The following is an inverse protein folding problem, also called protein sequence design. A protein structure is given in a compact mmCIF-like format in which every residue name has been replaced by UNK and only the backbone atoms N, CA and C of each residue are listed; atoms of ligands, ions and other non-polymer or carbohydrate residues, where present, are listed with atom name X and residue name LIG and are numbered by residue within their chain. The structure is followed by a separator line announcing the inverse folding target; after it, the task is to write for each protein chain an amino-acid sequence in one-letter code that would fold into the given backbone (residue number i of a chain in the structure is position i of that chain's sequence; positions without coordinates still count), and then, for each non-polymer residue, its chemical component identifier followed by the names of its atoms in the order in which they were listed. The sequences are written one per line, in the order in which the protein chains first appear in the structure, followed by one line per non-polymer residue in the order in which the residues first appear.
data_IF_559966140665
#
_entry.id   IF_559966140665
#
_cell.length_a   1.000
_cell.length_b   1.000
_cell.length_c   1.000
_cell.angle_alpha   90.00
_cell.angle_beta   90.00
_cell.angle_gamma   90.00
#
_symmetry.space_group_name_H-M   'P 1'
#
loop_
_entity.id
_entity.type
_entity.pdbx_description
1 polymer ?
#
# COMPACT_ATOMS: atom_id res chain seq x y z
N UNK A 1 12.68 -26.43 5.34
CA UNK A 1 12.90 -25.28 4.38
C UNK A 1 12.34 -24.51 4.54
N UNK A 2 12.30 -23.20 4.76
CA UNK A 2 11.84 -21.85 5.03
C UNK A 2 11.62 -21.65 3.81
N UNK A 3 10.48 -21.40 3.12
CA UNK A 3 10.02 -20.59 2.14
C UNK A 3 10.64 -19.20 2.23
N UNK A 4 11.57 -18.87 0.98
CA UNK A 4 12.12 -17.71 1.26
C UNK A 4 10.92 -16.83 1.22
N UNK A 5 10.81 -15.71 2.39
CA UNK A 5 9.96 -14.85 2.31
C UNK A 5 10.43 -13.58 1.06
N UNK A 6 9.98 -14.13 -0.31
CA UNK A 6 10.66 -13.65 -1.53
C UNK A 6 10.45 -12.18 -1.47
N UNK A 7 11.19 -11.42 -1.83
CA UNK A 7 11.43 -9.93 -1.98
C UNK A 7 10.14 -9.78 -3.26
N UNK A 8 9.15 -8.65 -2.39
CA UNK A 8 7.86 -8.16 -3.53
C UNK A 8 8.84 -7.49 -4.48
N UNK A 9 9.71 -6.94 -4.95
CA UNK A 9 11.04 -6.31 -5.58
C UNK A 9 11.61 -6.71 -6.33
N UNK A 10 11.70 -6.56 -7.66
CA UNK A 10 12.21 -7.15 -8.92
C UNK A 10 13.50 -7.38 -8.87
N UNK A 11 14.02 -8.37 -8.30
CA UNK A 11 15.65 -8.72 -8.52
C UNK A 11 16.49 -9.13 -9.63
N UNK A 12 15.72 -9.77 -10.62
CA UNK A 12 16.26 -10.16 -11.64
C UNK A 12 16.15 -8.95 -12.87
N UNK A 13 15.38 -7.99 -12.99
CA UNK A 13 15.56 -6.59 -13.41
C UNK A 13 16.43 -5.33 -13.08
N UNK A 14 17.57 -5.23 -13.82
CA UNK A 14 17.74 -3.57 -13.09
C UNK A 14 17.32 -2.18 -13.16
N UNK A 15 17.19 -1.89 -12.26
CA UNK A 15 16.90 -0.22 -12.44
C UNK A 15 17.20 0.57 -12.95
N UNK A 16 16.51 1.29 -13.88
CA UNK A 16 16.60 2.23 -15.09
C UNK A 16 16.17 3.73 -14.79
N UNK A 17 17.00 4.69 -15.15
CA UNK A 17 16.18 6.17 -15.08
C UNK A 17 14.79 6.22 -15.81
N UNK A 18 14.11 7.30 -15.13
CA UNK A 18 12.81 7.41 -15.25
C UNK A 18 12.97 9.09 -15.10
N UNK A 19 11.70 9.66 -16.11
CA UNK A 19 11.44 10.75 -16.29
C UNK A 19 10.19 11.14 -15.56
N UNK A 20 9.53 10.51 -15.24
CA UNK A 20 7.95 10.45 -14.31
C UNK A 20 7.98 11.13 -13.11
N UNK A 21 7.37 11.98 -12.78
CA UNK A 21 7.26 12.86 -11.30
C UNK A 21 5.94 12.00 -10.47
N UNK A 22 6.62 11.53 -9.35
CA UNK A 22 5.73 11.03 -8.60
C UNK A 22 4.84 12.07 -7.76
N UNK A 23 4.05 11.54 -7.25
CA UNK A 23 2.75 12.73 -6.07
C UNK A 23 4.01 12.68 -5.17
N UNK A 24 4.12 14.15 -4.40
CA UNK A 24 4.65 14.12 -2.93
C UNK A 24 4.81 13.05 -2.32
N UNK A 25 5.61 12.68 -1.49
CA UNK A 25 6.13 11.39 -0.76
C UNK A 25 6.38 10.41 -1.20
N UNK A 26 6.22 10.24 -2.65
CA UNK A 26 6.80 8.86 -3.65
C UNK A 26 7.91 9.41 -4.34
N UNK A 27 8.69 7.89 -4.62
CA UNK A 27 10.04 7.32 -5.55
C UNK A 27 8.83 6.80 -6.52
N UNK A 28 8.85 6.97 -7.55
CA UNK A 28 8.64 6.06 -8.74
C UNK A 28 10.14 5.24 -9.10
N UNK A 29 10.01 3.59 -9.46
CA UNK A 29 11.01 3.14 -10.16
C UNK A 29 10.82 2.37 -11.05
N UNK A 30 11.60 2.34 -12.24
CA UNK A 30 11.48 1.50 -13.22
C UNK A 30 12.43 0.87 -13.70
N UNK A 31 12.40 -0.58 -13.86
CA UNK A 31 13.22 -1.62 -14.16
C UNK A 31 13.32 -2.26 -15.70
N UNK A 32 14.81 -2.46 -15.95
CA UNK A 32 14.27 -3.33 -17.76
C UNK A 32 15.31 -4.22 -17.84
N UNK A 33 15.19 -5.12 -18.38
CA UNK A 33 16.27 -6.23 -18.61
C UNK A 33 17.31 -6.27 -19.16
N UNK A 34 17.90 -7.36 -19.86
CA UNK A 34 19.30 -7.23 -20.50
C UNK A 34 19.26 -8.38 -20.86
N UNK A 35 20.12 -8.22 -22.33
CA UNK A 35 19.82 -9.66 -23.34
C UNK A 35 18.63 -10.22 -23.54
N UNK A 36 18.47 -12.02 -23.20
CA UNK A 36 17.40 -12.60 -23.47
C UNK A 36 16.49 -11.62 -22.16
N UNK A 37 16.20 -11.27 -21.05
CA UNK A 37 15.48 -10.77 -20.58
C UNK A 37 15.14 -9.04 -20.99
N UNK A 38 15.56 -8.43 -22.13
CA UNK A 38 15.66 -7.27 -22.68
C UNK A 38 13.53 -6.85 -23.11
N UNK A 39 12.86 -8.11 -22.89
CA UNK A 39 11.49 -7.47 -23.49
C UNK A 39 10.77 -6.99 -22.02
N UNK A 40 11.02 -7.85 -21.19
CA UNK A 40 10.15 -7.23 -19.73
C UNK A 40 11.16 -5.89 -19.10
N UNK A 41 10.18 -5.56 -18.73
CA UNK A 41 9.91 -4.01 -18.40
C UNK A 41 8.51 -3.82 -17.33
N UNK A 42 9.05 -3.75 -16.16
CA UNK A 42 7.89 -2.65 -15.00
C UNK A 42 8.08 -1.55 -14.42
N UNK A 43 7.83 -0.74 -14.06
CA UNK A 43 7.39 0.15 -13.08
C UNK A 43 6.69 0.21 -11.87
N UNK A 44 7.38 1.20 -10.81
CA UNK A 44 6.62 0.69 -9.19
C UNK A 44 6.60 2.03 -8.62
N UNK A 45 5.68 2.04 -7.84
CA UNK A 45 5.40 3.34 -6.96
C UNK A 45 5.39 3.05 -5.50
N UNK A 46 6.18 4.04 -4.81
CA UNK A 46 6.65 3.24 -3.18
C UNK A 46 6.65 4.63 -2.58
N UNK A 47 6.39 4.69 -1.24
CA UNK A 47 6.80 5.77 -0.15
C UNK A 47 8.35 6.06 -0.34
N UNK A 48 8.51 7.36 -0.54
CA UNK A 48 9.82 7.62 -0.33
C UNK A 48 10.66 7.60 0.68
N UNK A 49 10.16 7.88 1.98
CA UNK A 49 10.51 7.96 3.50
C UNK A 49 8.76 7.84 4.24
N UNK A 50 8.75 7.25 5.64
CA UNK A 50 7.87 7.03 5.97
C UNK A 50 8.04 6.55 7.57
N UNK A 51 8.36 7.72 8.55
CA UNK A 51 8.84 7.50 9.75
C UNK A 51 8.38 8.03 10.76
N UNK A 52 7.96 9.39 10.57
CA UNK A 52 6.92 10.24 11.30
C UNK A 52 5.82 10.50 10.88
N UNK A 53 4.82 10.96 11.67
CA UNK A 53 3.27 11.56 11.12
C UNK A 53 3.69 12.82 9.88
N UNK A 54 4.31 13.40 9.77
CA UNK A 54 5.04 14.24 8.79
C UNK A 54 4.73 13.98 7.59
N UNK A 55 5.61 12.99 7.51
CA UNK A 55 5.86 11.81 6.30
C UNK A 55 4.63 11.74 5.57
N UNK A 56 3.15 11.15 6.48
CA UNK A 56 2.04 10.92 6.01
C UNK A 56 1.54 11.82 5.30
N UNK A 57 1.50 13.47 6.23
CA UNK A 57 0.78 13.90 5.02
C UNK A 57 1.30 14.65 3.91
N UNK A 58 2.39 14.46 3.98
CA UNK A 58 3.12 14.88 2.80
C UNK A 58 3.06 13.97 1.71
N UNK A 59 2.75 12.27 1.94
CA UNK A 59 2.52 11.26 1.41
C UNK A 59 0.80 11.28 0.64
N UNK A 60 0.23 12.33 1.56
CA UNK A 60 -1.54 11.65 1.30
C UNK A 60 -1.87 13.28 0.52
N UNK A 61 -0.99 13.95 0.43
CA UNK A 61 -1.38 15.80 0.46
C UNK A 61 -1.86 15.65 -1.16
N UNK A 62 -1.38 14.90 -1.99
CA UNK A 62 -1.61 15.26 -3.54
C UNK A 62 -2.36 13.99 -4.09
N UNK A 63 -3.06 13.09 -3.42
CA UNK A 63 -3.57 12.28 -3.40
C UNK A 63 -5.51 12.56 -3.45
N UNK A 64 -6.10 11.34 -4.40
CA UNK A 64 -7.54 11.55 -4.00
C UNK A 64 -8.35 10.66 -2.74
N UNK A 65 -8.57 11.16 -1.76
CA UNK A 65 -8.94 9.87 -0.43
C UNK A 65 -10.44 9.20 -1.12
N UNK A 66 -10.89 8.03 -0.69
CA UNK A 66 -12.05 7.37 -1.10
C UNK A 66 -12.42 6.29 0.24
N UNK A 67 -13.62 6.58 0.21
CA UNK A 67 -14.18 5.56 1.58
C UNK A 67 -13.55 6.28 2.63
N UNK A 68 -13.67 5.55 3.78
CA UNK A 68 -12.75 5.79 5.43
C UNK A 68 -11.46 5.87 5.55
N UNK A 69 -10.86 6.87 5.79
CA UNK A 69 -9.54 7.46 5.95
C UNK A 69 -9.02 7.99 6.95
N UNK A 70 -8.00 7.96 7.91
CA UNK A 70 -7.72 8.86 9.17
C UNK A 70 -7.72 10.06 8.90
N UNK A 71 -8.12 11.04 9.84
CA UNK A 71 -7.58 12.44 8.96
C UNK A 71 -5.87 12.62 9.26
N UNK A 72 -5.10 13.07 7.98
CA UNK A 72 -3.64 13.16 8.32
C UNK A 72 -3.27 14.02 9.06
N UNK A 73 -3.99 15.00 9.77
CA UNK A 73 -3.15 15.85 11.15
C UNK A 73 -3.82 14.85 12.44
N UNK A 74 -4.02 14.21 12.29
CA UNK A 74 -4.82 13.52 13.77
C UNK A 74 -3.76 12.04 14.13
N UNK A 75 -2.82 11.32 12.97
CA UNK A 75 -1.42 10.84 13.45
C UNK A 75 -1.02 11.32 14.37
N UNK A 76 -0.55 10.28 16.08
CA UNK A 76 0.13 10.29 16.21
C UNK A 76 1.60 9.49 16.25
N UNK A 77 1.10 8.86 15.77
CA UNK A 77 2.42 7.53 15.73
C UNK A 77 2.59 6.49 14.34
N UNK A 78 4.03 6.38 13.63
CA UNK A 78 3.75 5.56 12.58
C UNK A 78 4.70 4.57 12.75
N UNK A 79 4.34 3.37 12.46
CA UNK A 79 5.09 1.85 12.18
C UNK A 79 5.17 1.60 11.07
N UNK A 80 6.34 0.96 10.54
CA UNK A 80 6.10 0.30 8.90
C UNK A 80 6.32 -0.98 8.90
N UNK A 81 6.35 -1.56 8.15
CA UNK A 81 7.28 -3.42 8.23
C UNK A 81 6.62 -3.44 6.23
N UNK A 82 7.33 -4.56 5.74
CA UNK A 82 7.61 -5.00 4.32
C UNK A 82 6.13 -6.77 4.17
N UNK A 83 5.85 -6.42 3.77
CA UNK A 83 5.07 -7.81 3.38
C UNK A 83 5.22 -8.12 1.47
N UNK A 84 4.78 -9.19 1.72
CA UNK A 84 5.03 -10.23 0.14
C UNK A 84 4.14 -9.41 -1.20
N UNK A 85 3.69 -8.31 -0.93
CA UNK A 85 3.08 -7.29 -1.30
C UNK A 85 3.48 -5.75 -1.88
N UNK A 86 4.29 -5.46 -0.73
CA UNK A 86 4.74 -3.93 -0.64
C UNK A 86 4.86 -3.85 0.61
N UNK A 87 5.10 -2.37 0.94
CA UNK A 87 4.95 -1.81 2.37
C UNK A 87 3.73 -1.97 2.94
N UNK A 88 3.99 -2.00 4.47
CA UNK A 88 2.72 -1.68 5.21
C UNK A 88 3.05 -0.60 6.53
N UNK A 89 2.37 0.30 6.23
CA UNK A 89 1.98 1.22 7.66
C UNK A 89 0.92 0.96 8.74
N UNK A 90 1.68 0.88 9.75
CA UNK A 90 0.65 0.97 10.82
C UNK A 90 0.36 2.31 11.09
N UNK A 91 -0.63 3.30 11.05
CA UNK A 91 -0.77 4.71 11.64
C UNK A 91 -2.04 4.79 12.70
N UNK A 92 -1.30 4.89 14.29
CA UNK A 92 -2.36 5.46 15.16
C UNK A 92 -2.43 6.99 15.35
N UNK A 93 -4.31 6.97 15.66
CA UNK A 93 -4.98 8.30 15.65
C UNK A 93 -5.74 7.38 17.30
N UNK A 94 -7.04 8.49 17.01
CA UNK A 94 -7.75 7.87 18.11
C UNK A 94 -8.41 6.64 17.86
N UNK A 95 -7.94 5.85 16.71
CA UNK A 95 -8.26 4.60 16.29
C UNK A 95 -6.43 4.04 15.20
N UNK A 96 -6.76 2.93 15.42
CA UNK A 96 -5.71 2.24 14.33
C UNK A 96 -5.67 1.59 13.24
N UNK A 97 -5.10 2.13 12.32
CA UNK A 97 -5.44 1.86 11.00
C UNK A 97 -4.32 1.71 10.19
N UNK A 98 -4.45 0.57 9.33
CA UNK A 98 -3.60 -0.53 8.18
C UNK A 98 -3.53 0.27 6.96
N UNK A 99 -2.25 0.78 6.53
CA UNK A 99 -2.03 1.21 5.23
C UNK A 99 -1.36 0.09 4.57
N UNK A 100 -2.21 -0.13 3.58
CA UNK A 100 -0.96 -0.75 2.78
C UNK A 100 -0.83 -0.15 1.29
N UNK A 101 0.65 -0.28 1.32
CA UNK A 101 0.81 0.47 -0.19
C UNK A 101 0.84 -0.47 -1.15
N UNK A 102 0.53 0.02 -2.24
CA UNK A 102 0.22 -1.00 -3.58
C UNK A 102 1.03 -0.45 -4.99
N UNK A 103 2.32 -1.60 -4.66
CA UNK A 103 4.05 -0.34 -5.54
C UNK A 103 3.44 -0.62 -6.96
N UNK A 104 2.67 -2.01 -7.70
CA UNK A 104 2.57 -2.75 -8.91
C UNK A 104 1.15 -2.05 -8.73
N UNK A 105 0.12 -0.56 -8.76
CA UNK A 105 -0.79 -0.31 -8.64
C UNK A 105 -2.26 -1.54 -8.47
N UNK A 106 -3.47 -1.08 -9.25
CA UNK A 106 -4.60 -1.81 -9.01
C UNK A 106 -5.22 -1.54 -10.54
N UNK A 107 -5.79 -2.73 -10.91
CA UNK A 107 -6.76 -2.38 -12.24
C UNK A 107 -8.00 -1.72 -12.20
N UNK A 108 -7.67 -0.98 -11.05
CA UNK A 108 -8.51 0.42 -11.61
C UNK A 108 -10.44 -0.05 -10.88
N UNK A 109 -10.36 -1.36 -10.18
CA UNK A 109 -11.76 -1.91 -9.82
C UNK A 109 -11.37 -2.50 -8.22
N UNK A 110 -10.82 -2.00 -7.88
CA UNK A 110 -10.80 -2.03 -6.61
C UNK A 110 -11.74 -1.52 -5.67
N UNK A 111 -12.57 -0.45 -5.91
CA UNK A 111 -13.39 0.48 -5.05
C UNK A 111 -14.79 -0.97 -5.57
N UNK A 112 -15.15 -0.66 -6.86
CA UNK A 112 -15.76 -1.37 -7.17
C UNK A 112 -15.95 -3.03 -6.55
N UNK A 113 -14.96 -3.90 -6.07
CA UNK A 113 -14.63 -4.58 -5.72
C UNK A 113 -15.41 -4.59 -4.48
N UNK A 114 -14.90 -3.72 -3.56
CA UNK A 114 -15.02 -3.64 -2.27
C UNK A 114 -16.54 -3.35 -1.93
N UNK A 115 -17.62 -2.25 -3.03
CA UNK A 115 -18.81 -2.10 -2.82
C UNK A 115 -19.94 -3.44 -3.44
N UNK A 116 -18.69 -4.67 -3.74
CA UNK A 116 -19.82 -5.86 -4.51
C UNK A 116 -19.63 -6.91 -3.64
N UNK A 117 -18.79 -6.80 -2.58
CA UNK A 117 -18.74 -7.98 -1.47
C UNK A 117 -18.92 -7.79 -0.32
N UNK A 118 -19.80 -8.90 0.30
CA UNK A 118 -20.48 -8.99 1.76
C UNK A 118 -19.50 -7.44 3.20
N UNK A 119 -20.28 -7.25 3.95
CA UNK A 119 -19.60 -6.58 4.60
C UNK A 119 -18.83 -7.72 5.82
N UNK A 120 -19.31 -8.83 5.74
CA UNK A 120 -18.42 -9.94 6.49
C UNK A 120 -17.05 -10.45 5.87
N UNK A 121 -17.06 -9.52 4.79
CA UNK A 121 -15.17 -9.66 3.78
C UNK A 121 -14.49 -9.07 4.83
N UNK A 122 -13.21 -9.42 4.49
CA UNK A 122 -12.13 -8.57 5.05
C UNK A 122 -11.62 -7.49 4.10
N UNK A 123 -12.44 -6.51 3.89
CA UNK A 123 -12.50 -5.75 2.71
C UNK A 123 -11.32 -4.49 3.11
N UNK A 124 -11.05 -3.65 2.55
CA UNK A 124 -10.40 -2.41 2.91
C UNK A 124 -11.56 -1.11 3.17
N UNK A 125 -11.44 -0.53 3.93
CA UNK A 125 -12.68 0.67 4.34
C UNK A 125 -12.74 2.19 3.80
N UNK A 126 -10.97 2.02 2.97
CA UNK A 126 -11.12 3.33 2.30
C UNK A 126 -9.68 2.86 1.83
N UNK A 127 -8.99 4.41 1.06
CA UNK A 127 -7.46 4.60 0.59
C UNK A 127 -7.85 5.59 -0.44
N UNK A 128 -6.69 6.01 -0.90
CA UNK A 128 -5.77 6.61 -1.88
C UNK A 128 -5.72 6.24 -3.55
N UNK A 129 -6.15 6.85 -4.20
CA UNK A 129 -5.41 7.07 -5.43
C UNK A 129 -4.87 8.01 -6.09
N UNK A 130 -4.19 8.07 -7.09
CA UNK A 130 -2.99 8.89 -7.85
C UNK A 130 -3.58 8.33 -9.69
N UNK A 131 -3.72 9.73 -10.01
CA UNK A 131 -4.15 9.77 -11.73
C UNK A 131 -4.90 8.35 -12.00
N UNK A 132 -6.44 8.48 -11.17
CA UNK A 132 -7.65 7.02 -10.79
C UNK A 132 -6.78 5.95 -10.52
N UNK A 133 -5.82 5.49 -10.36
CA UNK A 133 -5.38 4.44 -10.00
C UNK A 133 -5.17 4.46 -8.23
N UNK A 134 -5.52 3.01 -7.88
CA UNK A 134 -5.42 2.92 -6.40
C UNK A 134 -3.50 3.05 -6.01
N UNK A 135 -3.33 3.34 -5.19
CA UNK A 135 -1.82 3.44 -4.92
C UNK A 135 -1.64 3.23 -3.14
N UNK A 136 -2.43 3.46 -1.60
CA UNK A 136 -2.65 3.49 -0.92
C UNK A 136 -4.12 2.47 -0.57
N UNK A 137 -4.47 1.20 0.20
CA UNK A 137 -5.37 0.85 0.81
C UNK A 137 -5.61 0.65 2.46
N UNK A 138 -6.51 1.45 2.68
CA UNK A 138 -6.95 1.73 4.40
C UNK A 138 -7.96 0.56 5.10
N UNK A 139 -7.51 -0.02 6.28
CA UNK A 139 -8.11 -0.61 6.73
C UNK A 139 -7.92 -0.14 8.42
N UNK A 140 -9.58 -0.19 9.00
CA UNK A 140 -9.33 0.17 11.03
C UNK A 140 -8.67 -1.53 11.27
N UNK A 141 -7.55 -1.37 12.29
CA UNK A 141 -7.17 -2.24 12.55
C UNK A 141 -8.26 -2.72 13.55
N UNK A 142 -9.36 -4.11 13.38
CA UNK A 142 -10.28 -4.50 14.22
C UNK A 142 -9.13 -5.51 15.47
N UNK A 143 -9.23 -4.93 16.56
CA UNK A 143 -8.52 -5.36 17.98
C UNK A 143 -8.49 -6.65 17.41
N UNK A 144 -7.99 -8.16 17.64
CA UNK A 144 -8.31 -8.89 16.93
C UNK A 144 -9.12 -9.63 17.69
N UNK A 145 -9.98 -9.85 17.30
CA UNK A 145 -11.35 -10.92 17.10
C UNK A 145 -10.84 -12.16 17.55
N UNK A 146 -11.30 -12.50 18.61
CA UNK A 146 -10.63 -13.91 19.24
C UNK A 146 -11.59 -14.61 18.23
N UNK A 147 -9.86 -15.82 17.85
CA UNK A 147 -9.95 -16.74 17.38
C UNK A 147 -11.35 -17.30 16.95
N UNK A 148 -11.36 -17.40 15.75
CA UNK A 148 -13.04 -17.94 15.55
C UNK A 148 -13.22 -19.63 16.09
N UNK A 149 -12.01 -19.98 16.50
CA UNK A 149 -12.39 -21.47 17.03
C UNK A 149 -12.53 -21.17 18.44
N UNK A 150 -12.64 -19.69 19.76
CA UNK A 150 -13.17 -19.91 20.60
C UNK A 150 -14.24 -19.31 20.65
N UNK A 151 -14.83 -19.09 19.63
CA UNK A 151 -16.77 -18.73 19.40
C UNK A 151 -17.31 -20.01 19.35
N UNK A 152 -16.69 -21.43 18.81
CA UNK A 152 -16.94 -22.91 19.26
C UNK A 152 -16.98 -23.70 20.05
N UNK A 153 -16.42 -23.18 20.79
CA UNK A 153 -16.19 -24.12 22.22
C UNK A 153 -17.57 -23.35 23.17
#
# INVERSE_FOLDING_TARGET
MSEGAGSWRPEALPQIEHNEIPPRGFEILEFSGRGPLSGLSCSMIQPSELIEPSDWIEIVSELESWGEVPDPQSIVHISTSDHVRGPIANLRSDTEWVAEFLPWGTDGLLRKRVNSYPESCDLPCGGYSWNGSEVISIRKEVGQNTNSRELLL
#
